data_IF_707783024071
#
_entry.id   IF_707783024071
#
_cell.length_a   1.000
_cell.length_b   1.000
_cell.length_c   1.000
_cell.angle_alpha   90.00
_cell.angle_beta   90.00
_cell.angle_gamma   90.00
#
_symmetry.space_group_name_H-M   'P 1'
#
loop_
_entity.id
_entity.type
_entity.pdbx_description
1 polymer ?
#
# COMPACT_ATOMS: atom_id res chain seq x y z
N UNK A 1 1.06 -13.76 -9.86
CA UNK A 1 2.54 -14.50 -9.43
C UNK A 1 3.72 -13.23 -9.82
N UNK A 2 4.64 -12.85 -9.46
CA UNK A 2 5.56 -12.13 -9.69
C UNK A 2 6.97 -12.62 -9.86
N UNK A 3 7.57 -12.34 -10.44
CA UNK A 3 9.35 -12.64 -10.40
C UNK A 3 10.00 -11.49 -11.10
N UNK A 4 11.58 -11.36 -11.75
CA UNK A 4 12.30 -10.61 -11.66
C UNK A 4 12.09 -9.43 -12.17
N UNK A 5 10.86 -9.61 -12.94
CA UNK A 5 10.54 -8.74 -14.35
C UNK A 5 9.37 -7.62 -13.41
N UNK A 6 9.48 -7.82 -12.54
CA UNK A 6 8.28 -7.11 -12.15
C UNK A 6 6.84 -7.42 -12.53
N UNK A 7 5.94 -6.54 -12.38
CA UNK A 7 4.51 -6.50 -12.94
C UNK A 7 3.70 -5.52 -12.05
N UNK A 8 2.85 -5.28 -12.46
CA UNK A 8 1.14 -4.27 -12.00
C UNK A 8 0.45 -5.34 -11.54
N UNK A 9 -0.50 -5.18 -10.74
CA UNK A 9 -1.41 -6.47 -10.29
C UNK A 9 -2.54 -5.09 -9.31
N UNK A 10 -3.87 -5.38 -10.21
CA UNK A 10 -5.13 -4.48 -9.91
C UNK A 10 -6.08 -5.76 -9.36
N UNK A 11 -6.30 -5.27 -8.31
CA UNK A 11 -7.61 -6.31 -7.69
C UNK A 11 -8.61 -6.36 -8.29
N UNK A 12 -9.56 -7.70 -8.65
CA UNK A 12 -10.84 -7.92 -9.78
C UNK A 12 -11.52 -7.69 -9.24
N UNK A 13 -12.01 -7.70 -8.18
CA UNK A 13 -13.45 -7.50 -6.99
C UNK A 13 -13.64 -6.01 -6.58
N UNK A 14 -13.22 -5.24 -7.33
CA UNK A 14 -13.85 -3.70 -7.15
C UNK A 14 -12.95 -3.18 -6.02
N UNK A 15 -11.92 -3.53 -5.61
CA UNK A 15 -11.13 -3.42 -4.36
C UNK A 15 -10.66 -2.61 -4.68
N UNK A 16 -10.12 -1.76 -5.82
CA UNK A 16 -9.13 -0.29 -6.28
C UNK A 16 -7.72 -0.97 -5.81
N UNK A 17 -7.67 -1.61 -4.90
CA UNK A 17 -6.30 -1.87 -4.69
C UNK A 17 -5.26 -2.32 -6.02
N UNK A 18 -4.47 -1.61 -5.97
CA UNK A 18 -3.19 -2.11 -7.19
C UNK A 18 -1.70 -2.40 -6.21
N UNK A 19 -1.29 -3.42 -6.69
CA UNK A 19 0.44 -3.87 -6.29
C UNK A 19 1.25 -3.64 -7.98
N UNK A 20 1.73 -2.91 -7.19
CA UNK A 20 3.02 -2.53 -8.32
C UNK A 20 4.48 -3.06 -7.56
N UNK A 21 5.12 -4.03 -8.44
CA UNK A 21 6.67 -4.66 -8.13
C UNK A 21 7.48 -4.17 -9.09
N UNK A 22 8.28 -3.36 -9.35
CA UNK A 22 9.34 -2.82 -10.37
C UNK A 22 9.97 -3.81 -10.68
N UNK A 23 10.69 -3.85 -12.21
CA UNK A 23 11.62 -5.04 -12.29
C UNK A 23 13.33 -4.89 -11.19
N UNK A 24 13.28 -6.04 -11.33
CA UNK A 24 14.48 -6.83 -10.59
C UNK A 24 13.90 -6.64 -8.73
N UNK A 25 13.12 -6.48 -8.42
CA UNK A 25 12.40 -5.80 -6.91
C UNK A 25 12.51 -7.54 -6.29
N UNK A 26 11.57 -8.09 -7.27
CA UNK A 26 11.54 -9.26 -6.80
C UNK A 26 12.62 -10.71 -6.73
N UNK A 27 13.52 -11.31 -5.54
CA UNK A 27 14.60 -11.98 -5.47
C UNK A 27 14.39 -13.39 -6.07
N UNK A 28 13.34 -13.84 -6.33
CA UNK A 28 12.39 -15.06 -6.93
C UNK A 28 11.32 -14.74 -7.06
N UNK A 29 10.67 -15.89 -8.03
CA UNK A 29 9.26 -16.04 -8.22
C UNK A 29 8.21 -15.99 -7.05
N UNK A 30 7.31 -15.27 -6.95
CA UNK A 30 6.73 -15.74 -5.81
C UNK A 30 5.16 -15.10 -5.80
N UNK A 31 4.25 -15.64 -5.23
CA UNK A 31 2.80 -15.02 -5.02
C UNK A 31 2.05 -13.94 -3.83
N UNK A 32 2.18 -12.88 -4.49
CA UNK A 32 1.80 -12.12 -3.41
C UNK A 32 -0.04 -12.32 -3.38
N UNK A 33 -0.38 -12.12 -2.37
CA UNK A 33 -2.09 -12.14 -1.95
C UNK A 33 -2.31 -10.63 -1.50
N UNK A 34 -3.39 -10.13 -1.94
CA UNK A 34 -3.96 -9.20 -1.12
C UNK A 34 -5.41 -9.42 -0.52
N UNK A 35 -5.45 -8.93 0.74
CA UNK A 35 -7.45 -9.54 0.76
C UNK A 35 -7.62 -8.37 1.58
N UNK A 36 -8.82 -7.66 1.94
CA UNK A 36 -9.65 -6.85 3.15
C UNK A 36 -10.18 -8.16 4.02
N UNK A 37 -9.08 -7.34 5.32
CA UNK A 37 -10.37 -8.27 6.27
C UNK A 37 -10.90 -7.20 7.01
N UNK A 38 -12.16 -7.69 7.57
CA UNK A 38 -13.24 -7.53 7.91
C UNK A 38 -12.51 -7.14 9.56
N UNK A 39 -12.95 -6.00 10.09
CA UNK A 39 -12.16 -5.16 11.57
C UNK A 39 -12.93 -6.07 12.73
N UNK A 40 -14.13 -6.82 12.86
CA UNK A 40 -14.55 -7.73 13.68
C UNK A 40 -14.12 -8.56 13.46
N UNK A 41 -13.35 -9.05 12.28
CA UNK A 41 -12.47 -10.74 12.85
C UNK A 41 -11.11 -10.46 13.06
N UNK A 42 -10.74 -9.06 13.79
CA UNK A 42 -9.05 -9.16 14.25
C UNK A 42 -9.44 -8.73 15.99
N UNK A 43 -8.29 -10.57 16.46
CA UNK A 43 -8.36 -10.06 17.64
C UNK A 43 -7.52 -9.10 18.55
N UNK A 44 -6.90 -8.56 17.81
CA UNK A 44 -6.16 -7.17 18.14
C UNK A 44 -6.69 -6.54 16.82
N UNK A 45 -7.43 -5.32 17.30
CA UNK A 45 -7.43 -4.22 16.02
C UNK A 45 -6.00 -3.16 16.33
N UNK A 46 -6.29 -2.53 15.17
CA UNK A 46 -5.38 -1.18 15.56
C UNK A 46 -6.12 -0.14 16.37
N UNK A 47 -5.11 0.29 17.46
CA UNK A 47 -5.22 0.57 18.46
C UNK A 47 -5.26 2.67 17.97
N UNK A 48 -6.50 3.27 17.69
CA UNK A 48 -7.11 4.41 17.56
C UNK A 48 -7.69 5.45 18.49
N UNK A 49 -6.95 6.31 18.74
CA UNK A 49 -7.51 7.49 19.74
C UNK A 49 -8.40 8.26 19.55
N UNK A 50 -8.91 8.93 19.87
CA UNK A 50 -10.25 9.94 20.09
C UNK A 50 -10.22 10.68 19.43
N UNK A 51 -11.33 10.87 18.04
CA UNK A 51 -10.84 10.98 17.02
C UNK A 51 -10.33 10.48 15.41
N UNK A 52 -9.60 9.44 15.67
CA UNK A 52 -8.89 8.72 15.08
C UNK A 52 -10.16 8.23 13.95
N UNK A 53 -9.97 7.97 12.77
CA UNK A 53 -10.65 6.26 12.34
C UNK A 53 -9.70 5.37 11.37
N UNK A 54 -10.23 4.68 10.68
CA UNK A 54 -9.68 4.17 9.80
C UNK A 54 -9.95 4.62 8.46
N UNK A 55 -9.20 5.14 7.98
CA UNK A 55 -9.52 5.70 6.15
C UNK A 55 -9.56 4.62 5.11
N UNK A 56 -8.98 3.42 5.36
CA UNK A 56 -9.64 2.61 4.58
C UNK A 56 -9.55 1.04 5.18
N UNK A 57 -10.02 0.25 4.39
CA UNK A 57 -10.25 -1.31 5.01
C UNK A 57 -8.59 -1.79 5.27
N UNK A 58 -8.73 -2.54 6.51
CA UNK A 58 -7.66 -3.38 7.01
C UNK A 58 -7.27 -4.44 5.84
N UNK A 59 -5.79 -4.22 5.39
CA UNK A 59 -5.67 -5.47 4.19
C UNK A 59 -4.30 -6.40 4.27
N UNK A 60 -4.53 -7.01 4.36
CA UNK A 60 -3.47 -8.85 4.60
C UNK A 60 -2.97 -8.51 3.48
N UNK A 61 -1.67 -8.42 3.42
CA UNK A 61 -0.36 -8.88 2.40
C UNK A 61 -0.09 -10.16 2.75
N UNK A 62 0.33 -11.05 1.93
CA UNK A 62 1.14 -12.33 1.70
C UNK A 62 2.08 -12.10 0.44
N UNK A 63 3.28 -13.19 0.56
CA UNK A 63 3.54 -13.88 1.61
C UNK A 63 3.82 -12.84 3.47
N UNK A 64 3.59 -13.43 4.44
CA UNK A 64 4.19 -12.66 5.35
C UNK A 64 5.62 -12.93 5.81
N UNK A 65 6.34 -11.83 5.76
CA UNK A 65 7.73 -11.26 6.41
C UNK A 65 8.68 -11.41 4.70
N UNK A 66 7.89 -11.70 3.45
CA UNK A 66 8.48 -11.34 2.53
C UNK A 66 9.11 -10.20 2.36
N UNK A 67 10.57 -9.88 1.52
CA UNK A 67 11.38 -9.05 1.53
C UNK A 67 11.67 -8.63 -0.28
N UNK A 68 11.59 -7.56 -0.33
CA UNK A 68 12.09 -7.60 -1.92
C UNK A 68 13.24 -6.90 -2.20
N UNK A 69 13.74 -6.73 -2.87
CA UNK A 69 15.83 -6.02 -3.23
C UNK A 69 15.31 -4.40 -3.22
N UNK A 70 14.30 -4.00 -2.88
CA UNK A 70 13.91 -2.88 -2.82
C UNK A 70 12.34 -1.93 -3.03
N UNK A 71 12.05 -1.12 -2.79
CA UNK A 71 10.85 -0.55 -2.64
C UNK A 71 9.66 -1.17 -3.71
N UNK A 72 8.39 -1.32 -3.18
CA UNK A 72 7.59 -1.70 -4.13
C UNK A 72 6.17 -0.63 -3.41
N UNK A 73 5.10 -0.88 -4.35
CA UNK A 73 4.31 0.13 -4.30
C UNK A 73 2.45 -0.67 -3.92
N UNK A 74 2.08 0.12 -2.72
CA UNK A 74 0.46 -0.57 -2.80
C UNK A 74 -0.76 0.39 -2.90
N UNK A 75 -0.90 0.82 -4.03
CA UNK A 75 -2.14 1.99 -3.86
C UNK A 75 -3.24 1.14 -2.98
N UNK A 76 -3.96 2.11 -2.09
CA UNK A 76 -5.23 1.49 -1.41
C UNK A 76 -6.00 2.37 -1.37
N UNK A 77 -7.30 2.30 -2.33
CA UNK A 77 -8.40 3.21 -1.61
C UNK A 77 -8.65 3.63 -0.28
N UNK A 78 -9.01 4.91 -0.11
CA UNK A 78 -9.59 5.05 1.17
C UNK A 78 -10.90 6.07 0.94
N UNK A 79 -11.46 5.93 2.58
CA UNK A 79 -12.82 6.79 2.15
C UNK A 79 -12.66 7.93 2.87
N UNK A 80 -11.61 8.74 3.28
CA UNK A 80 -11.60 9.75 4.55
C UNK A 80 -11.94 10.83 3.75
N UNK A 81 -12.30 11.86 4.52
CA UNK A 81 -12.33 13.07 3.89
C UNK A 81 -11.01 14.09 4.59
N UNK A 82 -10.35 14.51 3.82
CA UNK A 82 -9.03 15.48 4.43
C UNK A 82 -9.40 16.73 4.71
N UNK A 83 -10.93 17.06 4.41
CA UNK A 83 -11.32 18.34 4.92
C UNK A 83 -10.38 19.45 4.30
N UNK A 84 -9.75 19.93 3.16
CA UNK A 84 -8.48 20.83 3.24
C UNK A 84 -7.38 20.61 3.77
N UNK A 85 -6.61 19.82 4.05
CA UNK A 85 -5.59 19.29 4.97
C UNK A 85 -5.61 19.09 6.72
N UNK A 86 -7.30 19.32 7.01
CA UNK A 86 -7.47 19.67 8.37
C UNK A 86 -7.26 18.15 9.25
N UNK A 87 -7.02 17.25 8.34
CA UNK A 87 -6.45 15.65 8.46
C UNK A 87 -5.51 14.91 7.50
N UNK A 88 -4.75 14.13 8.17
CA UNK A 88 -3.99 13.50 7.64
C UNK A 88 -4.40 11.68 7.90
N UNK A 89 -3.51 11.09 6.74
CA UNK A 89 -3.43 9.83 7.22
C UNK A 89 -2.46 8.94 7.42
N UNK A 90 -2.11 8.48 8.56
CA UNK A 90 -1.12 7.71 8.66
C UNK A 90 -1.40 6.26 8.29
N UNK A 91 0.13 5.26 8.37
CA UNK A 91 -0.31 4.11 7.50
C UNK A 91 0.48 3.51 8.87
N UNK A 92 -0.54 2.39 9.52
CA UNK A 92 -0.31 1.34 10.50
C UNK A 92 -0.17 0.19 10.01
N UNK A 93 0.77 -0.58 10.39
CA UNK A 93 1.30 -1.98 9.84
C UNK A 93 1.68 -2.73 11.27
N UNK A 94 1.34 -4.02 10.54
CA UNK A 94 1.27 -5.29 12.12
C UNK A 94 2.20 -6.35 11.49
N UNK A 95 3.17 -6.83 11.85
CA UNK A 95 3.50 -7.88 11.13
C UNK A 95 3.52 -9.20 12.09
N UNK A 96 2.59 -9.17 13.07
CA UNK A 96 2.13 -10.88 14.06
C UNK A 96 0.53 -10.95 13.99
N UNK A 97 0.18 -9.53 13.72
CA UNK A 97 -1.68 -9.34 14.02
C UNK A 97 -1.92 -9.36 15.52
N UNK A 98 -0.89 -8.97 16.21
CA UNK A 98 -1.26 -8.46 17.78
C UNK A 98 -1.04 -6.89 18.41
N UNK A 99 0.66 -6.35 17.68
CA UNK A 99 0.64 -4.70 17.54
C UNK A 99 1.11 -4.48 16.62
N UNK A 100 0.50 -3.32 16.63
CA UNK A 100 0.33 -2.00 15.33
C UNK A 100 1.41 -1.04 16.21
N UNK A 101 2.01 -0.87 14.99
CA UNK A 101 3.11 0.28 14.72
C UNK A 101 2.71 1.11 13.28
N UNK A 102 3.34 2.23 13.56
CA UNK A 102 3.54 3.08 12.49
C UNK A 102 4.64 2.56 10.76
N UNK A 103 3.87 2.81 10.06
CA UNK A 103 4.72 2.03 8.93
C UNK A 103 5.72 3.51 8.28
N UNK A 104 6.70 3.35 8.69
CA UNK A 104 8.11 4.48 8.41
C UNK A 104 8.70 3.63 7.02
N UNK A 105 8.67 4.39 5.66
CA UNK A 105 9.65 4.33 4.80
C UNK A 105 11.02 4.74 5.37
N UNK A 106 11.60 3.89 4.99
CA UNK A 106 13.26 3.68 5.53
C UNK A 106 14.16 4.06 4.03
N UNK A 107 13.63 4.40 3.03
CA UNK A 107 13.95 4.58 2.04
C UNK A 107 14.00 5.99 1.45
N UNK A 108 15.13 6.44 0.66
CA UNK A 108 15.01 8.28 0.31
C UNK A 108 13.42 8.10 -0.27
N UNK A 109 13.30 9.62 -0.15
CA UNK A 109 12.41 9.90 -1.54
C UNK A 109 13.01 10.23 -2.68
N UNK A 110 13.84 10.02 -2.91
CA UNK A 110 15.06 9.87 -4.23
C UNK A 110 14.21 8.70 -4.59
N UNK A 111 14.38 7.20 -3.71
CA UNK A 111 14.43 6.46 -3.79
C UNK A 111 12.34 5.77 -4.17
N UNK A 112 11.62 6.52 -3.90
CA UNK A 112 10.46 6.89 -3.97
C UNK A 112 10.21 7.46 -5.25
N UNK A 113 10.60 8.33 -5.38
CA UNK A 113 10.65 8.71 -7.00
C UNK A 113 11.30 7.93 -7.99
N UNK A 114 12.06 7.85 -7.61
CA UNK A 114 12.87 6.23 -8.82
C UNK A 114 12.39 5.22 -9.28
N UNK A 115 11.46 4.41 -8.04
CA UNK A 115 10.38 3.85 -8.10
C UNK A 115 9.01 4.50 -9.01
N UNK A 116 8.80 5.57 -8.70
CA UNK A 116 7.75 6.56 -9.62
C UNK A 116 7.77 5.59 -10.94
N UNK A 117 9.14 6.81 -11.19
CA UNK A 117 9.74 6.67 -12.28
C UNK A 117 9.68 5.31 -13.53
N UNK A 118 10.39 4.34 -12.34
CA UNK A 118 10.81 3.22 -12.86
C UNK A 118 9.44 2.51 -13.09
N UNK A 119 8.13 2.84 -12.64
CA UNK A 119 7.40 1.90 -12.78
C UNK A 119 6.38 2.32 -13.75
N UNK A 120 6.26 3.54 -14.44
CA UNK A 120 5.80 3.95 -15.37
C UNK A 120 6.42 5.24 -16.43
N UNK A 121 6.96 4.47 -17.33
CA UNK A 121 7.72 4.55 -18.24
C UNK A 121 6.18 5.02 -19.18
N UNK A 122 5.80 6.21 -19.29
CA UNK A 122 5.17 7.48 -20.24
C UNK A 122 3.83 7.63 -20.35
N UNK A 123 3.10 7.76 -18.72
CA UNK A 123 1.70 8.25 -19.24
C UNK A 123 1.56 8.80 -17.34
N UNK A 124 2.38 10.14 -17.29
CA UNK A 124 2.36 10.98 -15.81
C UNK A 124 2.74 12.46 -16.02
N UNK A 125 1.60 12.96 -15.86
CA UNK A 125 1.11 14.13 -15.19
C UNK A 125 -0.33 14.10 -14.75
N UNK A 126 -0.91 13.16 -15.29
CA UNK A 126 -2.56 12.80 -14.30
C UNK A 126 -1.95 12.06 -12.87
N UNK A 127 -1.26 10.98 -13.09
CA UNK A 127 -1.51 10.05 -12.00
C UNK A 127 -1.55 11.14 -10.62
N UNK A 128 -0.33 11.74 -10.47
CA UNK A 128 0.11 12.17 -9.32
C UNK A 128 -1.25 13.47 -8.90
N UNK A 129 -1.88 14.18 -9.74
CA UNK A 129 -3.10 14.74 -9.43
C UNK A 129 -4.43 13.95 -9.73
N UNK A 130 -4.45 12.49 -9.82
CA UNK A 130 -5.27 11.31 -9.82
C UNK A 130 -5.33 10.77 -8.48
N UNK A 131 -4.14 10.97 -7.64
CA UNK A 131 -3.96 10.49 -6.38
C UNK A 131 -4.90 11.29 -5.22
N UNK A 132 -4.43 12.80 -5.48
CA UNK A 132 -5.09 13.56 -4.81
C UNK A 132 -6.74 13.75 -4.63
N UNK A 133 -7.17 13.25 -5.93
CA UNK A 133 -8.79 13.65 -6.45
C UNK A 133 -9.38 12.12 -6.14
N UNK A 134 -8.71 11.10 -6.53
CA UNK A 134 -9.48 9.95 -6.38
C UNK A 134 -9.68 9.02 -5.34
N UNK A 135 -8.99 9.65 -3.99
CA UNK A 135 -9.02 9.20 -2.87
C UNK A 135 -8.28 7.61 -2.83
N UNK A 136 -6.96 7.74 -3.48
CA UNK A 136 -5.86 6.80 -3.37
C UNK A 136 -4.79 6.60 -2.54
#
# INVERSE_FOLDING_TARGET
>A
MVDARGGAMRGCRHSGVRVIIPPRRAPMPMRITCRYLRKEKLAYPPPLMEGEACASRILEVGPSGAKFLGPVIIEVPHFASLRGREREITILRSDNGETWREHSLEASDDAVHDVFNESFEGEELTAIEDLSTNRI
#
